data_IF_018350731037
#
_entry.id   IF_018350731037
#
_cell.length_a   1.000
_cell.length_b   1.000
_cell.length_c   1.000
_cell.angle_alpha   90.00
_cell.angle_beta   90.00
_cell.angle_gamma   90.00
#
_symmetry.space_group_name_H-M   'P 1'
#
loop_
_entity.id
_entity.type
_entity.pdbx_description
1 polymer ?
#
# COMPACT_ATOMS: atom_id res chain seq x y z
N UNK A 1 -7.15 -13.99 -6.94
CA UNK A 1 -8.00 -12.82 -7.63
C UNK A 1 -7.21 -12.14 -5.91
N UNK A 2 -6.21 -12.64 -4.92
CA UNK A 2 -5.87 -11.96 -4.12
C UNK A 2 -4.39 -11.58 -4.15
N UNK A 3 -3.71 -11.36 -5.32
CA UNK A 3 -2.06 -11.27 -5.54
C UNK A 3 -1.83 -9.96 -4.70
N UNK A 4 -0.53 -9.89 -4.36
CA UNK A 4 0.11 -8.43 -3.87
C UNK A 4 -0.01 -7.26 -4.95
N UNK A 5 0.07 -6.10 -4.01
CA UNK A 5 0.36 -5.29 -4.30
C UNK A 5 1.22 -3.84 -3.94
N UNK A 6 2.15 -3.60 -4.83
CA UNK A 6 3.02 -2.86 -4.30
C UNK A 6 2.66 -0.94 -5.17
N UNK A 7 1.85 0.14 -4.20
CA UNK A 7 1.83 1.42 -4.38
C UNK A 7 3.32 1.53 -3.56
N UNK A 8 4.55 2.43 -5.09
CA UNK A 8 5.41 2.76 -5.01
C UNK A 8 5.25 4.71 -5.17
N UNK A 9 5.44 5.40 -4.79
CA UNK A 9 5.63 7.35 -4.36
C UNK A 9 6.90 7.74 -4.37
N UNK A 10 7.63 8.44 -5.88
CA UNK A 10 8.61 8.28 -6.15
C UNK A 10 8.96 9.95 -6.26
N UNK A 11 10.36 10.20 -6.21
CA UNK A 11 11.06 12.04 -6.49
C UNK A 11 11.08 11.99 -8.03
N UNK A 12 11.15 11.15 -8.93
CA UNK A 12 11.47 11.04 -10.18
C UNK A 12 10.39 9.34 -10.65
N UNK A 13 9.96 9.58 -12.08
CA UNK A 13 9.62 8.19 -12.69
C UNK A 13 10.67 7.12 -12.68
N UNK A 14 9.71 6.36 -12.15
CA UNK A 14 10.92 5.08 -12.48
C UNK A 14 10.67 4.39 -13.93
N UNK A 15 12.06 4.02 -13.82
CA UNK A 15 12.68 3.50 -15.55
C UNK A 15 13.97 2.52 -15.10
N UNK A 16 13.38 1.28 -15.31
CA UNK A 16 14.63 -0.11 -15.23
C UNK A 16 15.44 0.28 -16.00
N UNK A 17 15.84 1.05 -17.14
CA UNK A 17 16.53 1.08 -18.52
C UNK A 17 17.59 2.11 -17.83
N UNK A 18 16.86 2.76 -17.19
CA UNK A 18 18.31 4.41 -16.95
C UNK A 18 18.95 3.89 -15.14
N UNK A 19 20.10 4.62 -15.02
CA UNK A 19 20.71 4.43 -14.03
C UNK A 19 19.94 5.89 -13.27
N UNK A 20 19.51 5.32 -11.96
CA UNK A 20 18.73 6.27 -11.06
C UNK A 20 18.69 6.13 -9.33
N UNK A 21 20.02 6.32 -9.50
CA UNK A 21 20.74 6.31 -7.65
C UNK A 21 20.25 7.24 -7.20
N UNK A 22 19.99 8.05 -7.48
CA UNK A 22 18.84 9.61 -6.81
C UNK A 22 17.53 9.02 -6.34
N UNK A 23 16.99 8.08 -6.74
CA UNK A 23 15.80 7.53 -6.93
C UNK A 23 15.22 7.51 -5.57
N UNK A 24 14.17 7.97 -4.49
CA UNK A 24 13.97 8.17 -3.47
C UNK A 24 12.50 7.91 -3.93
N UNK A 25 11.65 6.05 -2.81
CA UNK A 25 10.75 5.99 -3.16
C UNK A 25 10.22 5.88 -1.66
N UNK A 26 8.64 6.03 -1.48
CA UNK A 26 7.78 5.91 -0.56
C UNK A 26 7.47 4.55 -1.14
N UNK A 27 7.62 3.37 -0.55
CA UNK A 27 7.05 1.93 -0.84
C UNK A 27 5.79 1.33 0.58
N UNK A 28 4.81 1.07 -0.54
CA UNK A 28 3.86 0.86 0.07
C UNK A 28 3.20 -0.42 -0.38
N UNK A 29 3.74 -1.68 0.36
CA UNK A 29 3.52 -2.87 0.09
C UNK A 29 2.29 -3.01 0.69
N UNK A 30 1.22 -4.17 0.10
CA UNK A 30 0.19 -4.53 0.22
C UNK A 30 0.15 -6.48 0.31
N UNK A 31 0.32 -7.11 1.09
CA UNK A 31 0.68 -8.31 1.32
C UNK A 31 -0.77 -9.53 0.35
N UNK A 32 -0.62 -10.69 -0.35
CA UNK A 32 -1.84 -11.10 -0.50
C UNK A 32 -2.23 -11.84 0.84
N UNK A 33 -3.43 -12.00 0.78
CA UNK A 33 -4.77 -12.49 1.89
C UNK A 33 -3.73 -13.76 2.12
N UNK A 34 -3.51 -14.16 3.77
CA UNK A 34 -3.22 -15.36 3.70
C UNK A 34 -4.18 -16.03 3.37
N UNK A 35 -3.65 -17.24 2.30
CA UNK A 35 -4.61 -18.39 2.09
C UNK A 35 -4.76 -19.33 3.37
N UNK A 36 -6.05 -19.89 3.80
CA UNK A 36 -6.16 -20.92 5.10
C UNK A 36 -6.26 -22.40 4.48
N UNK A 37 -5.78 -22.75 3.29
CA UNK A 37 -5.46 -24.09 2.63
C UNK A 37 -4.69 -24.71 2.09
N UNK A 38 -3.01 -23.94 2.83
CA UNK A 38 -2.13 -24.40 2.49
C UNK A 38 -1.40 -24.82 3.97
N UNK A 39 -0.42 -26.37 3.83
CA UNK A 39 -0.12 -26.63 4.79
C UNK A 39 1.21 -25.78 4.58
N UNK A 40 1.77 -24.35 4.01
CA UNK A 40 2.71 -23.59 4.26
C UNK A 40 2.90 -22.33 4.69
N UNK A 41 2.30 -22.24 5.34
CA UNK A 41 2.34 -21.17 6.48
C UNK A 41 3.12 -20.21 6.37
N UNK A 42 3.15 -19.03 5.42
CA UNK A 42 4.13 -18.06 5.33
C UNK A 42 3.65 -16.71 6.43
N UNK A 43 4.55 -16.06 6.74
CA UNK A 43 4.05 -14.82 7.51
C UNK A 43 3.61 -14.14 6.12
N UNK A 44 3.06 -13.44 5.77
CA UNK A 44 3.05 -12.14 4.23
C UNK A 44 2.82 -11.12 5.36
N UNK A 45 3.54 -10.07 5.27
CA UNK A 45 3.31 -8.96 6.06
C UNK A 45 3.43 -7.45 4.69
N UNK A 46 1.71 -7.09 5.09
CA UNK A 46 2.14 -5.60 4.92
C UNK A 46 3.06 -4.51 5.61
N UNK A 47 3.84 -3.67 4.87
CA UNK A 47 4.79 -2.84 5.03
C UNK A 47 4.67 -1.60 4.73
N UNK A 48 5.32 -0.74 5.09
CA UNK A 48 6.06 0.51 4.47
C UNK A 48 7.33 0.66 4.72
N UNK A 49 7.96 1.42 3.83
CA UNK A 49 9.58 1.07 3.54
C UNK A 49 9.94 2.37 2.60
N UNK A 50 11.53 2.68 2.97
CA UNK A 50 11.96 3.60 1.80
C UNK A 50 12.75 3.17 0.86
N UNK A 51 12.84 2.04 0.33
CA UNK A 51 13.95 1.37 -0.24
C UNK A 51 13.16 1.22 -2.01
N UNK A 52 14.14 1.02 -3.07
CA UNK A 52 14.22 0.45 -4.19
C UNK A 52 12.43 -0.23 -4.40
N UNK A 53 11.73 -0.02 -5.44
CA UNK A 53 10.51 -0.44 -5.45
C UNK A 53 10.96 -2.53 -5.84
N UNK A 54 11.64 -2.28 -6.21
CA UNK A 54 12.63 -3.70 -6.73
C UNK A 54 13.13 -4.81 -5.80
N UNK A 55 13.06 -3.71 -4.90
CA UNK A 55 14.06 -4.92 -3.29
C UNK A 55 13.49 -5.96 -2.25
N UNK A 56 11.69 -5.98 -2.89
CA UNK A 56 10.75 -6.44 -1.97
C UNK A 56 11.08 -8.01 -1.41
N UNK A 57 11.41 -9.08 -2.31
CA UNK A 57 12.01 -10.02 -1.65
C UNK A 57 13.76 -9.98 -1.09
N UNK A 58 14.09 -8.96 -1.44
CA UNK A 58 15.21 -8.85 -0.24
C UNK A 58 15.13 -8.73 1.05
N UNK A 59 14.14 -7.21 0.97
CA UNK A 59 13.52 -6.98 2.29
C UNK A 59 12.27 -8.02 3.33
N UNK A 60 12.15 -8.72 2.65
CA UNK A 60 11.32 -9.70 3.43
C UNK A 60 12.28 -10.85 3.97
N UNK A 61 13.57 -11.35 3.08
CA UNK A 61 14.41 -11.94 3.33
C UNK A 61 15.53 -11.58 4.44
N UNK A 62 15.79 -9.91 4.72
CA UNK A 62 15.97 -9.43 5.58
C UNK A 62 15.68 -8.74 6.62
N UNK A 63 14.33 -8.61 6.77
CA UNK A 63 13.03 -8.17 7.58
C UNK A 63 13.02 -6.93 7.84
N UNK A 64 14.20 -5.83 7.01
CA UNK A 64 14.82 -4.94 6.90
C UNK A 64 13.07 -3.90 6.58
N UNK A 65 12.31 -3.72 7.14
CA UNK A 65 11.37 -2.79 7.41
C UNK A 65 10.99 -1.33 7.87
N UNK A 66 10.69 -0.20 7.62
CA UNK A 66 10.62 0.75 8.72
C UNK A 66 8.99 0.61 9.40
N UNK A 67 7.90 -0.06 8.72
CA UNK A 67 7.30 -0.37 9.69
C UNK A 67 6.40 -1.70 8.92
N UNK A 68 5.84 -2.33 9.42
CA UNK A 68 5.08 -3.59 9.07
C UNK A 68 3.63 -4.30 9.87
N UNK A 69 2.84 -5.22 9.50
CA UNK A 69 2.17 -5.91 9.90
C UNK A 69 1.72 -7.51 9.28
N UNK A 70 1.28 -8.17 9.80
CA UNK A 70 1.29 -9.56 9.56
C UNK A 70 -0.13 -9.68 9.77
N UNK A 71 -1.05 -9.02 10.28
CA UNK A 71 -2.33 -8.69 10.88
C UNK A 71 -3.41 -7.83 9.94
N UNK A 72 -2.53 -7.44 9.16
CA UNK A 72 -3.09 -6.17 8.55
C UNK A 72 -4.56 -6.43 7.61
N UNK A 73 -4.87 -7.67 7.73
CA UNK A 73 -6.17 -8.20 6.63
C UNK A 73 -7.07 -8.98 8.38
N UNK A 74 -6.46 -8.87 9.24
CA UNK A 74 -7.18 -9.99 10.17
C UNK A 74 -8.67 -9.18 10.74
N UNK A 75 -9.97 -9.84 10.37
CA UNK A 75 -10.92 -9.36 10.55
C UNK A 75 -12.01 -9.34 9.19
N UNK A 76 -11.14 -9.31 7.77
CA UNK A 76 -11.41 -8.34 6.23
C UNK A 76 -12.14 -10.27 5.59
N UNK A 77 -13.68 -9.67 5.68
CA UNK A 77 -14.02 -10.87 4.75
C UNK A 77 -13.37 -10.68 3.59
N UNK A 78 -13.14 -12.06 2.65
CA UNK A 78 -12.80 -12.48 1.19
C UNK A 78 -13.61 -11.52 -0.12
N UNK A 79 -14.98 -11.85 0.54
CA UNK A 79 -15.67 -11.58 -0.93
C UNK A 79 -16.53 -10.39 -0.84
N UNK A 80 -15.22 -9.48 -0.53
CA UNK A 80 -15.83 -8.00 -0.19
C UNK A 80 -14.70 -7.17 -0.45
N UNK A 81 -15.28 -6.18 -1.36
CA UNK A 81 -14.32 -5.47 -1.85
C UNK A 81 -13.34 -4.04 -0.76
N UNK A 82 -12.09 -4.71 -0.39
CA UNK A 82 -11.43 -3.30 0.33
C UNK A 82 -10.75 -2.45 -0.50
N UNK A 83 -11.61 -1.18 0.33
CA UNK A 83 -10.41 -0.15 0.24
C UNK A 83 -9.41 -0.19 0.78
N UNK A 84 -8.14 0.48 0.32
CA UNK A 84 -6.96 0.78 1.08
C UNK A 84 -6.81 2.41 0.62
N UNK A 85 -5.67 2.90 1.92
CA UNK A 85 -5.79 4.12 1.88
C UNK A 85 -4.28 4.61 2.36
N UNK A 86 -3.67 5.40 1.48
CA UNK A 86 -2.00 5.65 1.88
C UNK A 86 -2.38 7.40 2.21
N UNK A 87 -2.05 7.75 3.54
CA UNK A 87 -2.37 9.07 3.46
C UNK A 87 -0.65 9.70 3.96
N UNK A 88 -0.11 10.77 3.13
CA UNK A 88 1.31 11.19 3.33
C UNK A 88 0.80 12.66 3.90
N UNK A 89 1.56 12.45 5.13
CA UNK A 89 1.79 14.23 5.57
C UNK A 89 3.46 14.60 5.33
N UNK A 90 3.08 15.26 4.22
CA UNK A 90 4.27 16.03 3.79
C UNK A 90 4.66 17.31 5.14
N UNK A 91 4.24 17.65 5.68
CA UNK A 91 5.12 18.83 6.53
C UNK A 91 5.79 17.35 7.62
N UNK A 92 5.03 16.58 8.49
CA UNK A 92 6.07 16.34 9.21
C UNK A 92 6.54 14.83 8.81
N UNK A 93 6.27 14.50 7.38
CA UNK A 93 7.16 13.08 7.15
C UNK A 93 6.57 11.99 7.38
N UNK A 94 5.21 12.03 7.67
CA UNK A 94 4.78 10.78 8.84
C UNK A 94 3.60 9.95 7.25
N UNK A 95 4.27 8.85 6.63
CA UNK A 95 3.24 7.83 6.40
C UNK A 95 2.22 6.85 7.07
N UNK A 96 1.04 6.72 6.76
CA UNK A 96 -0.04 6.40 7.73
C UNK A 96 -0.85 5.56 6.34
N UNK A 97 -0.62 4.23 6.45
CA UNK A 97 -1.09 2.96 5.92
C UNK A 97 -2.53 2.43 6.40
N UNK A 98 -3.24 2.53 5.79
CA UNK A 98 -4.94 1.75 6.58
C UNK A 98 -5.73 1.11 5.50
N UNK A 99 -6.77 0.38 6.36
CA UNK A 99 -7.66 -0.23 4.78
C UNK A 99 -8.81 -0.30 5.95
N UNK A 100 -10.21 -0.26 4.57
CA UNK A 100 -11.47 -0.76 5.37
C UNK A 100 -11.94 -1.81 4.56
N UNK A 101 -12.72 -2.07 5.46
CA UNK A 101 -14.17 -3.06 4.95
C UNK A 101 -14.77 -2.39 4.38
N UNK A 102 -15.57 -2.88 3.47
CA UNK A 102 -16.85 -2.98 2.12
C UNK A 102 -17.63 -1.78 3.40
N UNK A 103 -17.67 -2.11 3.88
CA UNK A 103 -19.18 -1.19 5.39
C UNK A 103 -18.35 -0.24 6.05
N UNK A 104 -16.92 0.12 5.80
CA UNK A 104 -16.38 1.03 6.60
C UNK A 104 -15.58 0.77 8.00
N UNK A 105 -16.34 -0.12 8.58
CA UNK A 105 -16.80 -0.63 10.40
C UNK A 105 -15.52 -1.70 10.38
N UNK A 106 -14.50 -2.37 9.84
CA UNK A 106 -13.53 -2.93 9.77
C UNK A 106 -12.09 -2.18 10.14
N UNK A 107 -12.10 -1.30 10.03
CA UNK A 107 -10.95 -0.43 10.51
C UNK A 107 -10.01 -0.95 11.58
N UNK A 108 -9.34 -1.74 11.72
CA UNK A 108 -8.73 -2.70 12.77
C UNK A 108 -7.16 -2.15 12.85
N UNK A 109 -6.60 -1.62 11.75
CA UNK A 109 -5.22 -1.58 11.69
C UNK A 109 -4.51 -0.44 11.04
N UNK A 110 -3.48 -0.05 11.34
CA UNK A 110 -3.09 1.11 10.64
C UNK A 110 -0.99 0.55 10.81
N UNK A 111 -0.82 1.16 9.81
CA UNK A 111 0.48 0.93 9.88
C UNK A 111 1.32 2.29 9.52
N UNK A 112 1.75 2.78 10.49
CA UNK A 112 2.60 4.11 10.62
C UNK A 112 3.63 4.46 10.46
N UNK A 113 4.25 5.00 10.09
CA UNK A 113 6.35 5.50 10.25
C UNK A 113 6.50 7.21 9.88
N UNK A 114 7.19 7.67 10.91
CA UNK A 114 7.84 8.83 10.47
C UNK A 114 9.44 8.75 9.93
N UNK A 115 9.34 9.08 8.93
CA UNK A 115 10.43 8.99 7.85
C UNK A 115 11.03 10.25 8.35
N UNK A 116 13.09 10.02 8.60
CA UNK A 116 13.79 11.10 8.32
C UNK A 116 13.85 11.91 7.03
N UNK A 117 13.74 12.78 7.05
CA UNK A 117 13.26 13.53 6.19
C UNK A 117 15.75 14.01 5.41
N UNK A 118 16.21 13.29 5.85
CA UNK A 118 17.58 12.82 5.62
C UNK A 118 17.67 11.78 4.31
N UNK A 119 16.75 10.56 4.86
CA UNK A 119 16.30 8.98 4.31
C UNK A 119 15.39 9.54 2.92
N UNK A 120 14.39 10.00 3.47
CA UNK A 120 13.20 10.15 2.35
C UNK A 120 12.48 11.32 2.95
N UNK A 121 12.63 12.33 2.10
CA UNK A 121 11.50 13.41 2.02
C UNK A 121 10.24 13.83 1.10
N UNK A 122 9.26 13.48 1.99
CA UNK A 122 7.99 12.95 1.66
C UNK A 122 7.62 14.41 1.05
N UNK A 123 8.42 15.46 0.61
CA UNK A 123 7.42 16.98 0.26
C UNK A 123 8.14 16.51 -0.77
N UNK A 124 9.18 15.86 -1.31
CA UNK A 124 9.74 16.09 -2.76
C UNK A 124 9.56 14.36 -3.48
N UNK A 125 8.40 14.17 -2.88
CA UNK A 125 7.90 12.52 -4.19
C UNK A 125 6.53 12.29 -4.44
N UNK A 126 6.68 12.55 -6.01
CA UNK A 126 5.01 13.05 -6.90
C UNK A 126 4.63 12.13 -7.94
N UNK A 127 5.35 11.16 -8.20
CA UNK A 127 5.40 10.42 -8.99
C UNK A 127 4.53 8.70 -8.94
N UNK A 128 3.33 8.25 -9.01
CA UNK A 128 2.94 7.29 -8.37
C UNK A 128 3.28 6.19 -9.05
N UNK A 129 3.73 5.10 -8.91
CA UNK A 129 3.76 3.34 -9.47
C UNK A 129 3.21 2.81 -9.27
N UNK A 130 2.05 1.73 -9.57
CA UNK A 130 1.67 0.65 -9.24
C UNK A 130 1.81 -0.43 -10.10
N UNK A 131 2.31 -1.22 -8.59
CA UNK A 131 2.66 -2.55 -9.27
C UNK A 131 1.98 -3.73 -8.65
N UNK A 132 1.75 -4.67 -9.55
CA UNK A 132 0.79 -6.33 -8.99
C UNK A 132 1.86 -7.49 -9.73
N UNK A 133 3.25 -7.78 -9.13
CA UNK A 133 4.27 -8.76 -9.44
C UNK A 133 4.17 -8.95 -10.86
N UNK A 134 3.60 -10.64 -10.62
CA UNK A 134 2.92 -11.36 -12.08
C UNK A 134 1.89 -11.69 -11.96
N UNK A 135 1.13 -11.52 -10.91
CA UNK A 135 -0.57 -11.65 -11.03
C UNK A 135 -1.70 -10.44 -11.50
N UNK A 136 -2.93 -10.59 -12.12
CA UNK A 136 -3.77 -9.47 -12.55
C UNK A 136 -4.70 -9.32 -11.17
N UNK A 137 -4.73 -8.28 -10.46
CA UNK A 137 -4.89 -7.46 -9.46
C UNK A 137 -6.44 -6.49 -9.99
N UNK A 138 -7.52 -6.81 -10.12
CA UNK A 138 -8.21 -5.39 -10.54
C UNK A 138 -8.54 -4.68 -9.44
N UNK A 139 -8.15 -3.16 -9.70
CA UNK A 139 -8.26 -2.16 -9.25
C UNK A 139 -9.86 -1.48 -9.71
N UNK A 140 -10.51 -1.22 -8.68
CA UNK A 140 -11.40 -0.30 -8.99
C UNK A 140 -11.54 1.09 -7.54
N UNK A 141 -11.59 1.87 -9.09
CA UNK A 141 -11.60 3.08 -8.41
C UNK A 141 -10.00 4.10 -7.29
N UNK A 142 -8.88 3.89 -8.47
CA UNK A 142 -7.99 4.34 -7.82
C UNK A 142 -8.34 5.77 -7.72
N UNK A 143 -8.20 6.40 -6.97
CA UNK A 143 -8.35 7.82 -6.70
C UNK A 143 -7.78 8.65 -5.90
N UNK A 144 -6.58 9.64 -6.48
CA UNK A 144 -5.75 10.75 -6.06
C UNK A 144 -6.39 12.00 -4.99
N UNK A 145 -6.44 11.89 -3.91
CA UNK A 145 -6.78 13.18 -3.28
C UNK A 145 -5.69 13.91 -2.28
N UNK A 146 -5.72 15.32 -2.84
CA UNK A 146 -4.62 16.56 -2.18
C UNK A 146 -5.68 17.54 -1.08
N UNK A 147 -6.75 16.90 -0.83
CA UNK A 147 -7.67 17.40 0.18
C UNK A 147 -8.33 16.13 1.35
N UNK A 148 -8.47 16.09 2.32
CA UNK A 148 -9.01 15.55 3.25
C UNK A 148 -10.12 14.95 3.00
N UNK A 149 -10.01 13.22 2.67
CA UNK A 149 -11.33 12.90 2.33
C UNK A 149 -11.62 12.77 4.01
N UNK A 150 -13.14 12.94 4.46
CA UNK A 150 -13.75 12.86 5.65
C UNK A 150 -14.08 11.53 5.95
N UNK A 151 -14.66 10.62 4.75
CA UNK A 151 -15.05 9.26 4.96
C UNK A 151 -14.38 8.56 4.24
N UNK A 152 -13.58 7.10 4.24
CA UNK A 152 -13.43 6.22 3.85
C UNK A 152 -14.59 5.34 2.88
N UNK A 153 -15.50 5.70 2.77
CA UNK A 153 -16.74 4.74 2.56
C UNK A 153 -16.67 4.83 1.07
N UNK A 154 -17.02 2.88 0.87
CA UNK A 154 -17.04 2.77 -0.98
C UNK A 154 -18.72 3.55 -1.76
N UNK A 155 -19.69 3.95 -0.68
CA UNK A 155 -20.93 4.77 -1.18
C UNK A 155 -20.48 6.19 -1.77
N UNK A 156 -19.01 6.86 -1.43
CA UNK A 156 -18.70 8.08 -1.74
C UNK A 156 -18.33 7.66 -3.55
N UNK A 157 -18.29 6.73 -3.97
CA UNK A 157 -18.17 6.81 -5.35
C UNK A 157 -19.31 6.86 -6.01
N UNK A 158 -20.12 7.63 -6.48
CA UNK A 158 -21.60 7.68 -6.98
C UNK A 158 -22.25 6.82 -8.29
N UNK A 159 -20.56 6.31 -9.24
CA UNK A 159 -20.41 5.37 -10.05
C UNK A 159 -20.97 3.95 -9.70
N UNK A 160 -20.64 3.96 -8.29
CA UNK A 160 -21.30 2.39 -7.67
C UNK A 160 -22.62 2.04 -7.99
N UNK A 161 -23.29 1.18 -9.03
CA UNK A 161 -24.21 0.87 -9.55
C UNK A 161 -23.87 -0.82 -9.14
N UNK A 162 -24.92 -1.39 -7.53
CA UNK A 162 -25.05 -2.35 -7.78
C UNK A 162 -25.67 -3.26 -8.91
N UNK A 163 -24.64 -3.83 -9.68
CA UNK A 163 -25.10 -4.92 -10.29
C UNK A 163 -26.02 -5.91 -10.02
N UNK A 164 -27.60 -5.52 -11.10
CA UNK A 164 -28.69 -6.46 -10.98
C UNK A 164 -28.92 -7.66 -11.68
#
# INVERSE_FOLDING_TARGET
MNGDLILTISNETINPEKDQTKLRCLVCYIAEKPSTTTDDYHEVYSYLNDDNPYQHETNIYTNEFKAKSNVFYRGCNADDFLTFCLKINHNSGKGIFSHAGPNGTYNHETIEYQFDKSELDLSQIDFIHVNAGNQDVPIRNFTINHEPILELHPSSDNDFKLGT
#
